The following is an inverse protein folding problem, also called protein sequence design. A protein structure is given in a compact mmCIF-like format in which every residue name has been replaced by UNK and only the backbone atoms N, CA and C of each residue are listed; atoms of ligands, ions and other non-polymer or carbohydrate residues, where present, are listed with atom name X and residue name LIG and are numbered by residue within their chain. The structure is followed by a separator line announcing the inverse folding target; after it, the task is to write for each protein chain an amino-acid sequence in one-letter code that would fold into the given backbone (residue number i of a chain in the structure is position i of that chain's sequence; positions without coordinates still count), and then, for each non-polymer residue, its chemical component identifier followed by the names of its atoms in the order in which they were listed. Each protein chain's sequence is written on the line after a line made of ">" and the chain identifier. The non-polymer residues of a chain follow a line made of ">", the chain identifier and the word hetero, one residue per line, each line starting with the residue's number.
data_IF_775188012841
#
_entry.id   IF_775188012841
#
_cell.length_a   1.000
_cell.length_b   1.000
_cell.length_c   1.000
_cell.angle_alpha   90.00
_cell.angle_beta   90.00
_cell.angle_gamma   90.00
#
_symmetry.space_group_name_H-M   'P 1'
#
loop_
_entity.id
_entity.type
_entity.pdbx_description
1 polymer ?
#
# COMPACT_ATOMS: atom_id res chain seq x y z
N UNK A 1 -13.76 19.04 21.95
CA UNK A 1 -13.53 18.10 22.38
C UNK A 1 -14.79 16.77 22.06
N UNK A 2 -15.35 16.63 23.77
CA UNK A 2 -16.50 15.65 23.83
C UNK A 2 -17.11 16.00 22.34
N UNK A 3 -17.47 16.77 21.75
CA UNK A 3 -18.12 16.50 20.17
C UNK A 3 -17.31 16.14 19.60
N UNK A 4 -16.14 16.48 19.26
CA UNK A 4 -15.40 15.30 17.78
C UNK A 4 -15.48 13.99 18.50
N UNK A 5 -15.10 13.93 20.02
CA UNK A 5 -15.03 12.11 20.04
C UNK A 5 -16.19 11.37 19.83
N UNK A 6 -17.44 12.44 19.74
CA UNK A 6 -18.71 11.49 19.26
C UNK A 6 -19.11 11.34 18.30
N UNK A 7 -18.34 12.02 17.18
CA UNK A 7 -18.47 11.75 15.59
C UNK A 7 -17.27 10.81 15.16
N UNK A 8 -16.67 9.95 15.99
CA UNK A 8 -15.83 9.16 15.62
C UNK A 8 -16.40 7.36 16.16
N UNK A 9 -16.74 7.07 14.84
CA UNK A 9 -17.49 5.81 14.58
C UNK A 9 -16.93 4.51 15.89
N UNK A 10 -15.56 4.69 15.90
CA UNK A 10 -15.10 4.30 17.82
C UNK A 10 -16.20 3.79 18.84
N UNK A 11 -16.25 5.18 19.20
CA UNK A 11 -16.96 5.87 20.28
C UNK A 11 -18.51 5.59 20.42
N UNK A 12 -18.59 5.29 19.02
CA UNK A 12 -20.31 5.65 18.87
C UNK A 12 -21.04 4.94 20.03
N UNK A 13 -22.04 5.05 20.54
CA UNK A 13 -23.15 4.94 21.20
C UNK A 13 -21.93 4.45 23.13
N UNK A 14 -20.77 4.74 23.38
CA UNK A 14 -20.53 5.41 24.33
C UNK A 14 -21.44 6.10 25.20
N UNK A 15 -21.29 5.75 26.68
CA UNK A 15 -21.81 7.03 27.63
C UNK A 15 -21.06 8.15 27.90
N UNK A 16 -21.60 8.92 28.01
CA UNK A 16 -20.87 10.61 28.30
C UNK A 16 -19.95 10.43 29.24
N UNK A 17 -19.89 9.92 30.23
CA UNK A 17 -19.37 9.55 31.15
C UNK A 17 -17.65 8.55 30.77
N UNK A 18 -18.03 7.83 29.84
CA UNK A 18 -16.76 7.34 29.42
C UNK A 18 -16.14 8.41 28.60
N UNK A 19 -16.96 8.45 27.71
CA UNK A 19 -16.08 9.75 26.67
C UNK A 19 -15.26 10.37 27.95
N UNK A 20 -16.13 11.23 28.65
CA UNK A 20 -15.51 12.48 29.27
C UNK A 20 -14.06 11.92 30.13
N UNK A 21 -14.11 10.54 30.04
CA UNK A 21 -12.58 9.97 30.92
C UNK A 21 -11.43 9.63 29.56
N UNK A 22 -12.01 9.49 28.69
CA UNK A 22 -11.10 9.43 27.60
C UNK A 22 -11.08 10.92 27.11
N UNK A 23 -11.68 12.21 26.92
CA UNK A 23 -11.07 13.18 26.54
C UNK A 23 -10.17 14.09 27.48
N UNK A 24 -10.14 13.48 28.74
CA UNK A 24 -9.65 13.92 30.03
C UNK A 24 -7.69 13.37 29.42
N UNK A 25 -7.49 12.42 28.71
CA UNK A 25 -5.90 11.83 28.56
C UNK A 25 -5.70 11.99 27.26
N UNK A 26 -6.71 12.85 26.44
CA UNK A 26 -6.56 13.27 24.45
C UNK A 26 -5.55 14.24 24.72
N UNK A 27 -4.62 14.57 24.22
CA UNK A 27 -3.96 15.58 24.12
C UNK A 27 -3.92 16.47 22.75
N UNK A 28 -4.03 17.25 21.89
CA UNK A 28 -4.61 17.52 21.04
C UNK A 28 -2.97 17.83 20.50
N UNK A 29 -3.36 17.31 19.02
CA UNK A 29 -2.10 17.84 17.95
C UNK A 29 -2.14 18.50 17.11
N UNK A 30 -1.46 19.37 16.73
CA UNK A 30 -1.56 20.03 14.95
C UNK A 30 -0.61 19.96 14.54
N UNK A 31 -1.07 18.93 13.24
CA UNK A 31 0.11 18.96 12.42
C UNK A 31 0.46 19.32 11.10
N UNK A 32 1.38 20.00 10.96
CA UNK A 32 1.48 20.72 9.52
C UNK A 32 1.53 19.77 8.01
N UNK A 33 1.41 20.27 7.04
CA UNK A 33 1.22 19.28 5.58
C UNK A 33 2.48 18.43 5.64
N UNK A 34 2.86 17.58 4.77
CA UNK A 34 3.92 16.81 5.02
C UNK A 34 4.59 16.34 5.71
N UNK A 35 3.82 16.61 7.03
CA UNK A 35 4.51 16.07 8.28
C UNK A 35 4.19 14.51 8.55
N UNK A 36 5.44 13.79 8.43
CA UNK A 36 5.33 12.23 8.85
C UNK A 36 5.13 11.68 10.58
N UNK A 37 4.03 11.60 10.92
CA UNK A 37 3.33 11.44 11.87
C UNK A 37 3.77 9.87 12.89
N UNK A 38 3.58 9.47 12.07
CA UNK A 38 4.42 7.75 12.84
C UNK A 38 4.79 7.02 11.38
N UNK A 39 6.32 6.53 11.78
CA UNK A 39 6.71 5.72 10.86
C UNK A 39 6.76 3.84 10.53
N UNK A 40 6.75 3.43 9.54
CA UNK A 40 6.62 1.67 9.87
C UNK A 40 8.02 0.83 10.75
N UNK A 41 7.39 0.18 11.52
CA UNK A 41 8.74 -0.14 12.12
C UNK A 41 8.88 0.53 13.24
N UNK A 42 7.99 1.98 13.40
CA UNK A 42 8.22 2.27 14.93
C UNK A 42 7.72 1.54 16.14
N UNK A 43 8.27 1.96 17.11
CA UNK A 43 7.60 1.35 18.61
C UNK A 43 6.55 2.58 19.56
N UNK A 44 6.05 3.59 18.84
CA UNK A 44 5.45 4.31 19.49
C UNK A 44 3.85 3.84 19.92
N UNK A 45 3.52 4.50 21.30
CA UNK A 45 2.44 4.03 21.91
C UNK A 45 1.48 4.76 22.06
N UNK A 46 0.96 5.45 20.87
CA UNK A 46 -0.45 6.25 20.56
C UNK A 46 -1.28 5.48 19.64
N UNK A 47 -2.66 6.36 19.90
CA UNK A 47 -3.69 6.06 18.49
C UNK A 47 -4.37 7.52 18.25
N UNK A 48 -4.22 7.58 17.37
CA UNK A 48 -4.40 8.75 16.49
C UNK A 48 -6.20 8.95 16.17
N UNK A 49 -6.62 9.84 16.91
CA UNK A 49 -7.91 10.27 15.88
C UNK A 49 -8.13 11.37 15.03
N UNK A 50 -8.55 11.59 13.95
CA UNK A 50 -8.28 12.48 13.12
C UNK A 50 -9.47 13.63 13.33
N UNK A 51 -9.36 15.21 13.66
CA UNK A 51 -10.23 15.80 14.22
C UNK A 51 -10.52 16.65 13.03
N UNK A 52 -10.00 16.65 12.43
CA UNK A 52 -9.43 17.87 10.98
C UNK A 52 -8.76 17.59 10.54
N UNK A 53 -8.71 17.86 8.96
CA UNK A 53 -7.42 17.49 7.76
C UNK A 53 -7.83 15.73 7.26
N UNK A 54 -6.72 15.89 6.57
CA UNK A 54 -6.10 14.38 5.62
C UNK A 54 -4.87 13.65 6.18
N UNK A 55 -4.76 12.39 5.97
CA UNK A 55 -3.43 11.81 6.20
C UNK A 55 -3.04 10.40 5.18
N UNK A 56 -2.64 9.95 4.54
CA UNK A 56 -1.82 9.28 3.94
C UNK A 56 -1.00 7.96 5.03
N UNK A 57 -1.15 6.73 4.37
CA UNK A 57 -0.98 5.36 5.04
C UNK A 57 -0.34 4.95 3.70
N UNK A 58 0.64 4.47 3.89
CA UNK A 58 1.80 3.97 3.35
C UNK A 58 2.77 3.04 3.94
N UNK A 59 3.53 2.23 3.06
CA UNK A 59 4.67 1.69 3.09
C UNK A 59 5.97 2.24 2.14
N UNK A 60 7.15 2.28 2.99
CA UNK A 60 7.85 2.48 2.25
C UNK A 60 8.47 1.32 1.60
N UNK A 61 9.17 1.76 0.41
CA UNK A 61 9.77 0.55 -0.41
C UNK A 61 11.35 0.91 -0.95
N UNK A 62 12.37 -0.49 -1.05
CA UNK A 62 13.34 0.09 -1.37
C UNK A 62 13.32 1.39 -2.28
N UNK A 63 14.42 2.24 -2.35
CA UNK A 63 14.99 3.30 -3.22
C UNK A 63 13.80 4.24 -2.99
N UNK A 64 13.33 4.76 -2.20
CA UNK A 64 12.15 5.50 -1.29
C UNK A 64 11.01 5.64 -1.96
N UNK A 65 10.90 4.88 -2.42
CA UNK A 65 9.26 4.89 -3.23
C UNK A 65 8.30 4.67 -2.31
N UNK A 66 7.21 5.22 -2.20
CA UNK A 66 5.76 4.86 -1.61
C UNK A 66 5.04 3.99 -1.87
N UNK A 67 4.23 3.08 -1.33
CA UNK A 67 2.87 2.05 -2.00
C UNK A 67 2.06 2.49 -1.11
N UNK A 68 1.20 3.50 -1.34
CA UNK A 68 -0.10 3.87 -0.74
C UNK A 68 -1.54 3.06 -0.31
N UNK A 69 -1.65 2.81 0.86
CA UNK A 69 -2.50 1.86 1.50
C UNK A 69 -3.73 2.52 1.39
N UNK A 70 -4.24 3.92 2.46
CA UNK A 70 -5.37 4.37 2.67
C UNK A 70 -4.92 5.77 2.49
N UNK A 71 -6.11 6.39 2.27
CA UNK A 71 -6.35 7.99 2.89
C UNK A 71 -7.30 8.10 4.01
N UNK A 72 -6.98 8.78 5.37
CA UNK A 72 -7.87 8.92 6.20
C UNK A 72 -8.03 9.97 6.49
N UNK A 73 -9.54 10.31 6.75
CA UNK A 73 -10.05 11.93 7.49
C UNK A 73 -11.06 12.27 8.33
N UNK A 74 -11.57 12.70 8.78
CA UNK A 74 -12.01 13.24 9.76
C UNK A 74 -13.17 12.20 10.29
N UNK A 75 -12.94 11.92 11.39
CA UNK A 75 -13.91 10.69 12.33
C UNK A 75 -13.03 9.40 12.02
N UNK A 76 -12.10 9.37 11.54
CA UNK A 76 -11.01 8.41 11.23
C UNK A 76 -10.38 7.91 12.07
N UNK A 77 -9.56 6.98 12.47
CA UNK A 77 -8.37 6.80 13.31
C UNK A 77 -7.43 5.91 12.74
N UNK A 78 -6.38 5.86 12.98
CA UNK A 78 -4.76 4.90 13.56
C UNK A 78 -3.74 4.78 14.43
N UNK A 79 -3.09 4.27 13.73
CA UNK A 79 -1.91 3.71 15.45
C UNK A 79 -2.99 2.46 16.41
N UNK A 80 -4.15 1.90 15.84
CA UNK A 80 -4.83 0.80 16.55
C UNK A 80 -3.66 -0.54 16.85
N UNK A 81 -2.59 -0.52 16.41
CA UNK A 81 -1.74 -1.75 16.46
C UNK A 81 -0.96 -2.02 18.09
N UNK A 82 -1.08 -0.15 18.71
CA UNK A 82 -0.64 0.39 19.77
C UNK A 82 -0.93 -0.78 21.01
N UNK A 83 -1.92 -1.44 20.66
CA UNK A 83 -3.10 -2.48 21.53
C UNK A 83 -2.47 -4.04 21.69
N UNK A 84 -1.80 -4.23 20.67
CA UNK A 84 -1.16 -5.72 20.61
C UNK A 84 0.49 -5.44 20.86
N UNK A 85 1.10 -4.17 21.25
CA UNK A 85 2.10 -4.22 21.47
C UNK A 85 3.33 -4.54 20.36
N UNK A 86 2.92 -4.22 19.27
CA UNK A 86 3.62 -4.31 18.09
C UNK A 86 4.18 -2.98 17.50
N UNK A 87 5.25 -3.52 16.68
CA UNK A 87 5.80 -2.27 15.61
C UNK A 87 4.44 -1.75 14.75
N UNK A 88 4.77 -0.18 14.60
CA UNK A 88 3.66 0.44 13.10
C UNK A 88 4.03 -0.71 12.01
N UNK A 89 2.57 -0.44 11.63
CA UNK A 89 2.66 -1.65 10.27
C UNK A 89 2.95 -1.32 8.51
N UNK A 90 2.70 0.39 9.47
CA UNK A 90 2.40 1.71 7.91
C UNK A 90 3.27 2.53 8.40
N UNK A 91 3.93 3.27 7.62
CA UNK A 91 3.85 5.34 7.63
C UNK A 91 2.56 5.99 7.85
N UNK A 92 2.19 7.14 8.49
CA UNK A 92 1.38 7.92 8.65
C UNK A 92 2.16 9.07 8.21
N UNK A 93 1.76 10.15 7.01
CA UNK A 93 1.89 11.25 6.90
C UNK A 93 0.75 12.49 6.57
N UNK A 94 0.54 13.74 7.26
CA UNK A 94 -0.63 14.22 6.85
C UNK A 94 -0.44 14.94 5.37
N UNK A 95 -1.47 15.34 4.70
CA UNK A 95 -1.64 15.32 3.34
C UNK A 95 -2.22 17.23 3.46
N UNK A 96 -2.23 17.58 4.36
CA UNK A 96 -2.71 18.72 4.54
C UNK A 96 -3.10 19.07 6.25
N UNK A 97 -2.70 20.20 6.37
CA UNK A 97 -2.88 20.94 8.08
C UNK A 97 -3.82 20.07 8.59
N UNK A 98 -3.42 19.54 9.50
CA UNK A 98 -4.48 18.52 10.43
C UNK A 98 -4.59 18.15 11.92
N UNK A 99 -5.72 18.22 12.63
CA UNK A 99 -5.53 18.34 13.94
C UNK A 99 -6.29 17.25 14.33
N UNK A 100 -5.33 16.28 15.35
CA UNK A 100 -5.63 14.78 15.75
C UNK A 100 -5.94 15.28 17.00
N UNK A 101 -6.50 14.36 18.14
CA UNK A 101 -6.27 13.99 19.23
C UNK A 101 -5.81 12.77 19.22
N UNK A 102 -4.81 12.60 20.19
CA UNK A 102 -3.90 11.79 20.17
C UNK A 102 -4.28 11.36 21.77
N UNK A 103 -3.51 9.95 22.22
CA UNK A 103 -4.28 8.88 23.23
C UNK A 103 -2.71 8.24 23.60
N UNK A 104 -2.78 8.04 24.73
CA UNK A 104 -1.08 6.60 24.66
C UNK A 104 -2.24 5.47 24.57
N UNK A 105 -1.26 4.30 24.36
CA UNK A 105 -2.09 3.00 24.56
C UNK A 105 -2.13 2.70 25.95
N UNK A 106 -1.07 3.17 26.37
CA UNK A 106 -1.25 2.45 28.20
C UNK A 106 -2.56 3.37 28.88
N UNK A 107 -2.74 4.40 28.30
CA UNK A 107 -4.05 4.89 29.07
C UNK A 107 -5.44 4.47 28.38
N UNK A 108 -5.22 3.98 27.17
CA UNK A 108 -6.41 3.28 26.37
C UNK A 108 -6.57 1.78 26.94
N UNK A 109 -5.37 1.12 27.15
CA UNK A 109 -5.14 -0.02 27.93
C UNK A 109 -5.81 0.22 29.82
N UNK A 110 -5.29 1.25 30.17
CA UNK A 110 -6.13 1.18 31.58
C UNK A 110 -7.59 1.81 31.86
N UNK A 111 -7.63 2.18 30.67
CA UNK A 111 -9.28 2.64 30.62
C UNK A 111 -10.20 1.27 30.29
N UNK A 112 -9.51 0.59 29.48
CA UNK A 112 -10.44 -0.55 29.19
C UNK A 112 -10.36 -1.57 30.75
N UNK A 113 -9.28 -2.09 31.28
CA UNK A 113 -9.17 -2.54 32.05
C UNK A 113 -10.34 -2.19 33.33
N UNK A 114 -10.24 -1.27 33.42
CA UNK A 114 -11.45 -0.38 34.69
C UNK A 114 -12.75 -0.16 34.01
N UNK A 115 -13.30 -0.55 33.27
CA UNK A 115 -14.41 -0.35 32.43
C UNK A 115 -14.57 -1.25 31.57
N UNK A 116 -14.40 -2.26 31.96
CA UNK A 116 -14.95 -3.50 30.48
C UNK A 116 -16.65 -3.17 29.41
N UNK A 117 -17.26 -2.87 30.38
CA UNK A 117 -18.24 -2.63 29.69
C UNK A 117 -17.98 -1.47 28.33
N UNK A 118 -17.19 -0.48 28.41
CA UNK A 118 -16.58 0.26 27.30
C UNK A 118 -15.26 -0.61 26.49
N UNK A 119 -15.08 -1.36 26.82
CA UNK A 119 -14.51 -2.47 25.85
C UNK A 119 -14.92 -3.16 25.33
N UNK A 120 -16.30 -3.72 25.66
CA UNK A 120 -17.50 -4.29 24.40
C UNK A 120 -17.56 -3.58 23.88
N UNK A 121 -18.23 -2.16 24.12
CA UNK A 121 -18.43 -0.92 23.64
C UNK A 121 -17.34 -0.87 22.07
N UNK A 122 -16.47 -0.82 22.24
CA UNK A 122 -15.63 -0.96 21.63
C UNK A 122 -14.77 -1.56 20.34
N UNK A 123 -15.64 -2.68 20.90
CA UNK A 123 -15.11 -4.46 20.40
C UNK A 123 -16.24 -4.51 19.61
N UNK A 124 -17.34 -4.02 20.15
CA UNK A 124 -18.49 -4.25 18.65
C UNK A 124 -18.99 -3.00 17.86
N UNK A 125 -17.84 -1.58 17.36
CA UNK A 125 -17.92 -1.01 16.94
C UNK A 125 -16.36 -1.28 16.17
N UNK A 126 -15.73 -1.63 16.57
CA UNK A 126 -14.82 -2.38 15.61
C UNK A 126 -15.28 -3.32 14.81
N UNK A 127 -15.59 -3.98 15.41
CA UNK A 127 -16.19 -5.14 14.22
C UNK A 127 -17.51 -4.78 13.07
N UNK A 128 -17.92 -3.30 13.91
CA UNK A 128 -19.01 -3.11 13.00
C UNK A 128 -18.47 -2.43 11.74
N UNK A 129 -17.21 -1.84 12.12
CA UNK A 129 -16.40 -0.85 10.71
C UNK A 129 -15.86 -1.59 9.60
N UNK A 130 -15.39 -2.85 10.48
CA UNK A 130 -14.39 -4.13 9.50
C UNK A 130 -15.51 -4.70 9.12
N UNK A 131 -16.68 -4.55 9.24
CA UNK A 131 -18.09 -5.70 8.22
C UNK A 131 -17.82 -4.40 7.35
N UNK A 132 -18.25 -3.03 7.49
CA UNK A 132 -18.29 -1.85 6.68
C UNK A 132 -17.36 -1.74 5.11
N UNK A 133 -16.21 -2.23 5.84
CA UNK A 133 -15.04 -2.47 5.14
C UNK A 133 -15.14 -3.42 3.58
N UNK A 134 -15.43 -4.61 4.45
CA UNK A 134 -15.48 -6.06 3.84
C UNK A 134 -16.77 -5.66 2.80
N UNK A 135 -17.32 -4.96 2.65
CA UNK A 135 -18.36 -5.12 2.07
C UNK A 135 -18.11 -3.94 1.02
N UNK A 136 -17.20 -2.90 1.18
CA UNK A 136 -17.10 -2.17 0.31
C UNK A 136 -15.89 -2.79 -0.62
N UNK A 137 -15.16 -3.45 -0.27
CA UNK A 137 -13.95 -4.30 -0.83
C UNK A 137 -14.68 -5.26 -1.77
N UNK A 138 -16.13 -6.27 -0.96
CA UNK A 138 -16.75 -6.96 -2.21
C UNK A 138 -17.59 -6.33 -3.35
N UNK A 139 -18.22 -4.74 -3.38
CA UNK A 139 -18.34 -3.81 -4.42
C UNK A 139 -17.43 -3.59 -5.57
N UNK A 140 -16.32 -3.28 -4.44
CA UNK A 140 -15.35 -3.09 -5.46
C UNK A 140 -14.70 -4.11 -6.45
N UNK A 141 -14.82 -5.34 -5.76
CA UNK A 141 -14.16 -6.65 -6.57
C UNK A 141 -15.33 -7.15 -7.27
N UNK A 142 -16.99 -6.32 -7.02
CA UNK A 142 -17.76 -6.93 -8.29
C UNK A 142 -17.61 -6.03 -9.63
N UNK A 143 -17.70 -4.81 -9.29
CA UNK A 143 -17.26 -3.46 -10.29
C UNK A 143 -15.65 -3.83 -10.96
N UNK A 144 -15.01 -4.10 -10.34
CA UNK A 144 -13.92 -4.70 -11.45
C UNK A 144 -13.53 -5.68 -12.35
N UNK A 145 -14.86 -7.09 -11.62
CA UNK A 145 -15.00 -8.12 -12.36
C UNK A 145 -16.33 -7.44 -13.88
N UNK A 146 -16.91 -7.13 -13.38
CA UNK A 146 -18.14 -6.20 -14.39
C UNK A 146 -17.17 -5.83 -15.68
N UNK A 147 -16.31 -4.76 -15.01
CA UNK A 147 -15.72 -4.03 -16.25
C UNK A 147 -14.40 -4.59 -17.25
N UNK A 148 -14.09 -5.87 -15.99
CA UNK A 148 -13.37 -7.18 -16.92
C UNK A 148 -13.79 -7.80 -17.84
N UNK A 149 -15.34 -8.08 -17.81
CA UNK A 149 -15.90 -8.57 -18.41
C UNK A 149 -16.40 -7.76 -19.82
N UNK A 150 -16.72 -6.52 -19.70
CA UNK A 150 -16.99 -5.54 -20.44
C UNK A 150 -15.34 -5.89 -21.56
N UNK A 151 -14.46 -5.17 -21.08
CA UNK A 151 -12.85 -5.60 -21.65
C UNK A 151 -12.97 -6.78 -22.61
N UNK A 152 -13.41 -7.75 -22.05
CA UNK A 152 -13.55 -9.16 -22.80
C UNK A 152 -14.33 -9.21 -23.19
N UNK A 153 -15.46 -8.85 -23.34
CA UNK A 153 -16.20 -8.64 -24.55
C UNK A 153 -16.43 -7.88 -25.72
N UNK A 154 -15.33 -6.75 -25.11
CA UNK A 154 -15.14 -6.07 -26.49
C UNK A 154 -13.83 -6.18 -27.26
N UNK A 155 -13.11 -6.71 -26.55
CA UNK A 155 -11.72 -7.62 -27.23
C UNK A 155 -12.25 -8.48 -27.99
N UNK A 156 -13.51 -9.91 -27.86
CA UNK A 156 -13.63 -10.11 -28.94
C UNK A 156 -14.77 -10.10 -29.99
N UNK A 157 -14.91 -8.69 -29.80
CA UNK A 157 -15.81 -8.15 -30.72
C UNK A 157 -15.11 -7.25 -31.78
N UNK A 158 -13.77 -6.98 -31.39
CA UNK A 158 -12.94 -6.02 -31.93
C UNK A 158 -12.08 -6.79 -32.70
N UNK A 159 -12.15 -7.89 -32.89
CA UNK A 159 -11.15 -8.60 -33.97
C UNK A 159 -10.17 -9.54 -33.75
N UNK A 160 -9.96 -9.70 -32.61
CA UNK A 160 -8.80 -10.41 -31.90
C UNK A 160 -9.30 -11.95 -32.82
N UNK A 161 -9.94 -12.43 -33.25
CA UNK A 161 -10.33 -13.71 -33.99
C UNK A 161 -10.07 -13.22 -35.95
N UNK A 162 -9.54 -12.57 -36.12
CA UNK A 162 -9.42 -11.95 -37.72
C UNK A 162 -8.30 -12.96 -37.79
N UNK A 163 -8.40 -13.43 -39.26
CA UNK A 163 -7.14 -14.60 -39.61
C UNK A 163 -5.92 -13.62 -39.72
N UNK A 164 -5.67 -12.67 -40.24
CA UNK A 164 -4.30 -12.00 -40.17
C UNK A 164 -4.03 -11.28 -38.95
N UNK A 165 -4.76 -11.33 -37.49
CA UNK A 165 -4.29 -10.94 -36.30
C UNK A 165 -3.34 -12.56 -35.52
N UNK A 166 -3.89 -13.46 -36.05
CA UNK A 166 -3.65 -15.20 -35.73
C UNK A 166 -2.27 -15.01 -36.90
N UNK A 167 -2.06 -14.51 -37.90
CA UNK A 167 -0.82 -14.62 -38.91
C UNK A 167 0.09 -13.83 -38.43
N UNK A 168 0.24 -12.54 -37.93
CA UNK A 168 0.80 -12.16 -37.38
C UNK A 168 1.54 -12.61 -36.02
N UNK A 169 0.67 -13.05 -35.06
CA UNK A 169 1.06 -14.10 -34.13
C UNK A 169 2.10 -14.98 -34.36
N UNK A 170 1.92 -15.57 -35.45
CA UNK A 170 2.46 -16.41 -35.97
C UNK A 170 3.90 -15.67 -36.58
N UNK A 171 3.68 -14.99 -37.37
CA UNK A 171 4.72 -14.34 -37.96
C UNK A 171 6.23 -14.10 -37.10
N UNK A 172 5.23 -13.81 -35.84
CA UNK A 172 6.11 -13.09 -34.47
C UNK A 172 7.02 -14.15 -33.93
N UNK A 173 6.59 -15.22 -33.43
CA UNK A 173 6.77 -16.41 -33.76
C UNK A 173 8.21 -16.33 -34.21
N UNK A 174 7.97 -16.82 -35.20
CA UNK A 174 9.07 -16.93 -36.55
C UNK A 174 10.65 -16.31 -36.69
N UNK A 175 9.51 -14.50 -36.47
CA UNK A 175 11.08 -13.53 -36.67
C UNK A 175 11.58 -13.62 -35.20
N UNK A 176 10.81 -13.99 -33.97
CA UNK A 176 11.96 -14.29 -32.59
C UNK A 176 12.66 -15.29 -32.61
N UNK A 177 12.17 -16.51 -33.86
CA UNK A 177 12.81 -17.30 -33.69
C UNK A 177 14.57 -17.45 -34.74
N UNK A 178 14.15 -16.76 -35.81
CA UNK A 178 15.24 -16.19 -36.97
C UNK A 178 16.30 -15.51 -36.01
N UNK A 179 15.53 -14.04 -35.00
CA UNK A 179 16.64 -13.55 -34.80
C UNK A 179 17.74 -14.02 -33.62
N UNK A 180 16.92 -15.46 -33.17
CA UNK A 180 17.68 -16.13 -31.96
C UNK A 180 18.68 -16.75 -32.63
N UNK A 181 18.69 -17.25 -33.82
CA UNK A 181 19.30 -18.04 -34.62
C UNK A 181 20.66 -17.36 -35.19
N UNK A 182 20.07 -15.98 -35.77
CA UNK A 182 21.26 -14.97 -36.14
C UNK A 182 22.28 -14.58 -34.66
N UNK A 183 21.21 -14.47 -33.60
CA UNK A 183 22.03 -14.25 -32.37
C UNK A 183 23.31 -15.11 -32.13
N UNK A 184 22.77 -16.59 -32.43
CA UNK A 184 23.75 -17.32 -32.13
C UNK A 184 24.83 -17.30 -33.36
N UNK A 185 24.65 -17.60 -34.07
CA UNK A 185 25.49 -17.62 -35.48
C UNK A 185 26.34 -16.09 -35.50
N UNK A 186 25.78 -15.26 -34.62
CA UNK A 186 26.64 -13.85 -34.05
C UNK A 186 28.07 -14.38 -33.51
N UNK A 187 27.21 -15.27 -32.56
CA UNK A 187 27.97 -15.46 -31.80
C UNK A 187 29.45 -16.35 -32.04
N UNK A 188 29.01 -17.68 -32.48
CA UNK A 188 29.94 -18.59 -33.44
C UNK A 188 30.73 -18.02 -33.84
N UNK A 189 30.39 -17.08 -34.99
CA UNK A 189 31.30 -16.16 -36.02
C UNK A 189 32.22 -15.47 -35.08
N UNK A 190 31.60 -14.51 -34.26
CA UNK A 190 32.39 -13.82 -32.99
C UNK A 190 34.00 -14.68 -32.51
N UNK A 191 33.34 -15.88 -32.05
CA UNK A 191 34.43 -17.10 -30.96
C UNK A 191 35.36 -17.28 -32.23
N UNK A 192 35.40 -17.89 -33.21
CA UNK A 192 35.81 -18.29 -34.71
C UNK A 192 36.90 -17.01 -35.18
N UNK A 193 36.51 -15.99 -35.05
CA UNK A 193 36.98 -14.70 -35.32
C UNK A 193 37.87 -14.49 -34.66
N UNK A 194 38.10 -14.67 -33.07
CA UNK A 194 38.39 -14.38 -32.05
C UNK A 194 39.59 -15.61 -32.30
N UNK A 195 39.27 -16.48 -32.20
CA UNK A 195 40.20 -17.97 -32.67
C UNK A 195 41.62 -17.39 -33.46
N UNK A 196 40.78 -17.36 -34.80
CA UNK A 196 41.59 -17.10 -36.07
C UNK A 196 42.51 -15.82 -35.90
N UNK A 197 42.07 -14.58 -35.33
CA UNK A 197 42.97 -13.78 -34.76
C UNK A 197 44.14 -13.90 -33.88
N UNK A 198 43.57 -14.94 -33.11
CA UNK A 198 44.81 -15.04 -32.03
C UNK A 198 46.17 -16.35 -32.30
N UNK A 199 45.33 -17.03 -33.31
CA UNK A 199 46.64 -17.97 -34.27
C UNK A 199 47.23 -17.03 -35.56
N UNK A 200 46.97 -15.98 -35.67
CA UNK A 200 47.71 -14.96 -37.05
C UNK A 200 48.44 -13.73 -36.51
N UNK A 201 49.14 -13.94 -34.87
CA UNK A 201 49.48 -13.22 -34.27
C UNK A 201 51.14 -13.42 -33.59
N UNK A 202 52.28 -14.66 -34.54
CA UNK A 202 53.14 -14.74 -34.37
C UNK A 202 54.17 -14.86 -35.81
N UNK A 203 54.97 -13.81 -36.09
CA UNK A 203 56.16 -13.61 -36.96
C UNK A 203 56.26 -12.26 -37.46
N UNK A 204 56.47 -11.36 -35.94
CA UNK A 204 57.65 -10.11 -36.47
C UNK A 204 59.15 -10.59 -36.27
N UNK A 205 59.93 -11.16 -37.24
CA UNK A 205 61.16 -10.96 -37.31
C UNK A 205 61.87 -9.99 -36.53
N UNK A 206 62.31 -10.49 -35.46
CA UNK A 206 63.90 -9.98 -35.48
C UNK A 206 65.17 -10.28 -35.78
N UNK A 207 65.37 -9.62 -36.93
CA UNK A 207 66.71 -9.16 -37.55
C UNK A 207 67.59 -8.05 -37.60
N UNK A 208 68.19 -8.58 -36.77
CA UNK A 208 69.73 -7.36 -36.97
C UNK A 208 69.72 -6.06 -35.71
#
# INVERSE_FOLDING_TARGET
>A
MLADLKRIPLFEGLPDEDLLMIAQRVAIRNVPESEVIVREGDRTDALYMILSGKVKVYLGEEGGKEIPLDVKGPGQYFGEMTLDDKPRAASVMSLQPSRLAEISGADVRALLLKHPETALHLIRNLIRVTRGLNETARESGRKRAKLRGYIDELGTKSGADSPDVKRWAKAKRWILAILLVCAVLQYYFFDVFTEMMSLGGVNTFTGN
#
